data_IF_237399879602
#
_entry.id   IF_237399879602
#
_cell.length_a   1.000
_cell.length_b   1.000
_cell.length_c   1.000
_cell.angle_alpha   90.00
_cell.angle_beta   90.00
_cell.angle_gamma   90.00
#
_symmetry.space_group_name_H-M   'P 1'
#
loop_
_entity.id
_entity.type
_entity.pdbx_description
1 polymer ?
#
# COMPACT_ATOMS: atom_id res chain seq x y z
N UNK A 1 4.13 -9.45 -4.68
CA UNK A 1 4.84 -9.11 -3.63
C UNK A 1 4.30 -9.38 -2.68
N UNK A 2 4.72 -9.94 -1.57
CA UNK A 2 4.66 -11.08 -0.60
C UNK A 2 4.26 -9.33 0.62
N UNK A 3 4.06 -9.40 1.82
CA UNK A 3 4.32 -8.62 3.14
C UNK A 3 3.95 -9.40 3.85
N UNK A 4 4.85 -9.89 4.69
CA UNK A 4 4.11 -10.51 5.95
C UNK A 4 4.64 -9.57 7.60
N UNK A 5 4.70 -8.42 7.51
CA UNK A 5 4.51 -7.25 8.47
C UNK A 5 3.50 -6.58 7.96
N UNK A 6 2.58 -6.35 9.31
CA UNK A 6 1.37 -5.40 9.15
C UNK A 6 1.92 -4.32 9.99
N UNK A 7 1.27 -3.11 9.56
CA UNK A 7 1.22 -2.07 10.39
C UNK A 7 -0.24 -1.57 10.61
N UNK A 8 -0.77 -1.68 11.67
CA UNK A 8 -1.86 -1.23 12.45
C UNK A 8 -2.04 0.39 12.72
N UNK A 9 -2.36 1.25 11.91
CA UNK A 9 -2.17 2.28 12.52
C UNK A 9 -4.14 2.53 13.75
N UNK A 10 -3.92 3.14 14.44
CA UNK A 10 -5.29 3.22 15.38
C UNK A 10 -5.88 4.66 15.41
N UNK A 11 -7.27 4.55 14.37
CA UNK A 11 -7.82 5.86 14.21
C UNK A 11 -8.90 6.27 14.88
N UNK A 12 -8.59 5.59 16.03
CA UNK A 12 -10.11 5.51 17.24
C UNK A 12 -9.80 7.05 18.41
N UNK A 13 -10.53 7.39 18.73
CA UNK A 13 -10.96 8.34 19.98
C UNK A 13 -9.66 7.85 20.74
N UNK A 14 -7.97 8.45 21.30
CA UNK A 14 -7.37 7.88 21.50
C UNK A 14 -5.90 8.23 21.92
N UNK A 15 -5.10 7.72 22.35
CA UNK A 15 -3.36 7.88 21.35
C UNK A 15 -3.38 7.35 20.07
N UNK A 16 -2.91 7.83 19.47
CA UNK A 16 -2.21 7.08 18.01
C UNK A 16 -1.63 6.10 18.48
N UNK A 17 -1.71 5.39 18.11
CA UNK A 17 -0.54 3.65 18.45
C UNK A 17 -0.66 2.93 17.03
N UNK A 18 0.47 2.75 16.31
CA UNK A 18 1.12 2.54 15.64
C UNK A 18 1.45 0.66 16.03
N UNK A 19 1.55 -0.44 15.77
CA UNK A 19 1.83 -1.82 16.43
C UNK A 19 2.29 -2.29 15.14
N UNK A 20 3.34 -2.91 14.95
CA UNK A 20 4.11 -3.50 13.81
C UNK A 20 3.98 -5.45 14.34
N UNK A 21 2.83 -5.74 13.85
CA UNK A 21 2.67 -7.32 13.73
C UNK A 21 3.15 -8.17 12.92
N UNK A 22 3.35 -9.30 13.19
CA UNK A 22 4.35 -10.50 12.11
C UNK A 22 2.65 -10.95 11.43
N UNK A 23 2.38 -11.56 10.41
CA UNK A 23 1.97 -12.65 10.16
C UNK A 23 1.63 -13.32 10.63
N UNK A 24 0.77 -14.14 10.79
CA UNK A 24 0.53 -15.54 11.84
C UNK A 24 -0.75 -16.14 11.07
N UNK A 25 -0.62 -17.66 11.30
CA UNK A 25 -1.61 -18.06 10.96
C UNK A 25 -3.19 -17.73 10.86
N UNK A 26 -3.98 -17.27 11.48
CA UNK A 26 -4.71 -16.31 11.26
C UNK A 26 -4.84 -15.17 10.93
N UNK A 27 -4.09 -14.44 10.66
CA UNK A 27 -3.83 -13.20 9.72
C UNK A 27 -2.68 -13.34 8.73
N UNK A 28 -3.08 -13.74 7.51
CA UNK A 28 -2.18 -14.06 6.37
C UNK A 28 -1.50 -13.34 5.79
N UNK A 29 -0.41 -12.53 5.37
CA UNK A 29 0.72 -12.29 4.55
C UNK A 29 0.12 -11.15 3.77
N UNK A 30 0.32 -9.94 3.62
CA UNK A 30 -0.90 -8.96 2.56
C UNK A 30 0.06 -9.59 1.81
N UNK A 31 -0.64 -9.38 0.46
CA UNK A 31 -0.26 -10.37 -1.12
C UNK A 31 -0.16 -9.08 -2.24
N UNK A 32 0.33 -8.58 -3.04
CA UNK A 32 -0.18 -7.94 -4.34
C UNK A 32 0.52 -8.95 -5.40
N UNK A 33 -0.66 -8.44 -6.51
CA UNK A 33 -0.09 -8.51 -7.88
C UNK A 33 -0.23 -7.46 -8.51
N UNK A 34 0.82 -7.13 -9.46
CA UNK A 34 0.83 -5.70 -10.68
C UNK A 34 1.29 -6.08 -11.54
N UNK A 35 0.76 -5.25 -12.55
CA UNK A 35 1.12 -5.19 -14.29
C UNK A 35 1.14 -3.83 -14.47
N UNK A 36 2.25 -3.51 -15.47
CA UNK A 36 2.54 -2.40 -15.79
C UNK A 36 2.81 -2.37 -17.44
N UNK A 37 2.42 -1.53 -18.07
CA UNK A 37 2.80 -1.23 -19.69
C UNK A 37 2.84 0.12 -19.81
N UNK A 38 4.23 0.93 -20.30
CA UNK A 38 4.80 2.01 -20.57
C UNK A 38 5.60 2.04 -21.63
N UNK A 39 5.75 2.94 -22.63
CA UNK A 39 6.60 3.88 -23.35
C UNK A 39 7.08 4.94 -23.03
N UNK A 40 8.32 4.66 -23.41
CA UNK A 40 9.29 6.18 -23.26
C UNK A 40 10.31 6.37 -24.63
N UNK A 41 10.20 7.72 -24.93
CA UNK A 41 10.83 8.61 -26.09
C UNK A 41 11.69 9.78 -25.48
N UNK A 42 12.89 9.33 -25.88
CA UNK A 42 13.95 10.12 -25.65
C UNK A 42 13.60 11.45 -26.72
N UNK A 43 13.55 12.39 -27.03
CA UNK A 43 13.44 13.73 -28.04
C UNK A 43 14.90 14.69 -27.62
N UNK A 44 15.91 14.51 -28.17
CA UNK A 44 17.12 15.24 -28.23
C UNK A 44 17.57 15.26 -26.34
N UNK A 45 17.14 16.45 -25.79
CA UNK A 45 17.69 16.93 -24.42
C UNK A 45 16.17 16.46 -23.86
N UNK A 46 14.82 15.81 -24.13
CA UNK A 46 13.78 15.70 -23.68
C UNK A 46 13.60 14.40 -23.59
N UNK A 47 12.99 13.95 -22.32
CA UNK A 47 12.79 12.11 -22.40
C UNK A 47 11.17 12.28 -21.26
N UNK A 48 10.35 11.91 -22.25
CA UNK A 48 8.82 11.58 -21.75
C UNK A 48 8.62 10.26 -21.97
N UNK A 49 8.03 9.51 -20.80
CA UNK A 49 7.64 8.58 -20.48
C UNK A 49 6.05 8.34 -20.28
N UNK A 50 5.13 7.51 -20.57
CA UNK A 50 3.38 7.42 -20.42
C UNK A 50 3.77 5.45 -19.91
N UNK A 51 3.43 5.44 -18.58
CA UNK A 51 2.86 4.32 -17.99
C UNK A 51 1.38 3.98 -17.43
N UNK A 52 1.32 3.02 -17.80
CA UNK A 52 -0.21 2.78 -17.09
C UNK A 52 0.14 1.35 -16.22
N UNK A 53 -0.50 0.97 -15.27
CA UNK A 53 -0.62 0.05 -14.58
C UNK A 53 -1.91 -0.65 -13.75
N UNK A 54 -1.94 -1.62 -12.87
CA UNK A 54 -3.17 -1.85 -12.88
C UNK A 54 -2.35 -3.03 -11.53
N UNK A 55 -2.89 -3.15 -10.75
CA UNK A 55 -2.78 -3.55 -9.14
C UNK A 55 -3.53 -4.12 -8.43
N UNK A 56 -3.80 -5.35 -8.22
CA UNK A 56 -4.76 -6.07 -6.92
C UNK A 56 -3.74 -6.40 -5.85
N UNK A 57 -4.49 -6.29 -4.71
CA UNK A 57 -3.96 -6.30 -2.87
C UNK A 57 -4.97 -7.39 -2.86
N UNK A 58 -4.10 -8.17 -2.10
CA UNK A 58 -4.84 -9.22 -1.18
C UNK A 58 -4.50 -9.12 0.61
N UNK A 59 -5.91 -9.44 1.10
CA UNK A 59 -5.15 -9.78 2.50
C UNK A 59 -4.85 -8.37 3.41
N UNK A 60 -5.07 -7.11 2.88
CA UNK A 60 -4.82 -6.03 3.43
C UNK A 60 -5.33 -6.01 4.98
N UNK A 61 -4.81 -5.71 5.89
CA UNK A 61 -5.09 -5.91 6.93
C UNK A 61 -5.31 -5.03 7.97
N UNK A 62 -7.09 -4.49 8.38
CA UNK A 62 -7.48 -3.46 9.01
C UNK A 62 -8.37 -3.70 10.27
N UNK A 63 -8.13 -2.49 11.37
CA UNK A 63 -8.87 -2.84 12.29
C UNK A 63 -10.49 -2.66 11.97
N UNK A 64 -11.60 -3.85 12.64
CA UNK A 64 -12.67 -3.84 12.57
C UNK A 64 -13.35 -2.79 12.88
N UNK A 65 -14.68 -2.79 12.35
CA UNK A 65 -14.99 -1.28 12.86
C UNK A 65 -15.91 -1.19 14.18
N UNK A 66 -15.34 -0.25 15.55
CA UNK A 66 -14.97 0.21 16.74
C UNK A 66 -14.52 -0.74 17.35
N UNK A 67 -13.49 -1.38 16.90
CA UNK A 67 -12.72 -2.44 17.84
C UNK A 67 -11.11 -1.42 17.83
N UNK A 68 -10.61 -1.16 18.91
CA UNK A 68 -9.37 -0.63 18.99
C UNK A 68 -8.42 -1.38 19.67
N UNK A 69 -7.33 -1.17 20.22
CA UNK A 69 -5.91 -1.95 20.56
C UNK A 69 -6.70 -1.49 22.34
N UNK A 70 -7.14 -0.57 22.86
CA UNK A 70 -7.28 -0.37 24.05
C UNK A 70 -8.53 -1.08 24.22
N UNK A 71 -9.29 -1.00 23.75
CA UNK A 71 -11.45 -1.62 23.78
C UNK A 71 -10.91 -3.29 24.01
N UNK A 72 -9.95 -3.67 23.19
CA UNK A 72 -10.35 -5.12 23.34
C UNK A 72 -8.31 -5.96 23.36
N UNK A 73 -8.28 -5.10 24.91
CA UNK A 73 -6.50 -5.91 24.97
C UNK A 73 -6.85 -7.11 25.39
N UNK A 74 -8.00 -7.85 26.08
CA UNK A 74 -8.00 -8.90 26.61
C UNK A 74 -7.82 -10.16 25.72
N UNK A 75 -8.19 -9.66 24.55
CA UNK A 75 -8.64 -10.37 22.91
C UNK A 75 -6.99 -10.61 22.38
N UNK A 76 -7.03 -11.69 21.79
CA UNK A 76 -5.78 -11.64 20.91
C UNK A 76 -6.55 -10.96 19.39
N UNK A 77 -4.83 -10.23 19.46
CA UNK A 77 -5.15 -8.77 18.71
C UNK A 77 -5.69 -9.31 17.03
N UNK A 78 -5.58 -10.67 16.78
CA UNK A 78 -5.67 -11.04 15.26
C UNK A 78 -7.29 -11.35 15.49
N UNK A 79 -8.11 -11.25 16.62
CA UNK A 79 -9.75 -11.20 16.76
C UNK A 79 -10.23 -9.39 16.12
N UNK A 80 -9.14 -8.90 16.64
CA UNK A 80 -9.56 -7.17 16.49
C UNK A 80 -9.38 -6.56 15.06
N UNK A 81 -8.81 -7.45 13.76
CA UNK A 81 -8.18 -7.37 12.76
C UNK A 81 -9.42 -7.90 11.90
N UNK A 82 -9.40 -7.11 10.64
CA UNK A 82 -10.02 -7.90 9.10
C UNK A 82 -9.35 -7.88 8.11
N UNK A 83 -9.56 -8.72 6.90
CA UNK A 83 -8.58 -8.49 5.59
C UNK A 83 -9.16 -8.51 4.54
N UNK A 84 -8.87 -7.44 4.02
CA UNK A 84 -9.81 -7.64 3.04
C UNK A 84 -8.96 -7.70 1.70
N UNK A 85 -9.60 -6.90 0.38
CA UNK A 85 -9.00 -7.32 -0.67
C UNK A 85 -9.09 -5.53 -1.43
N UNK A 86 -8.25 -5.00 -2.28
CA UNK A 86 -8.49 -3.61 -2.69
C UNK A 86 -7.65 -3.71 -3.95
N UNK A 87 -8.21 -2.67 -5.13
CA UNK A 87 -7.72 -2.49 -6.68
C UNK A 87 -6.98 -1.05 -6.64
N UNK A 88 -6.08 -1.05 -7.37
CA UNK A 88 -5.45 0.06 -7.57
C UNK A 88 -4.74 0.24 -9.09
N UNK A 89 -5.53 0.94 -9.81
CA UNK A 89 -5.20 1.26 -11.47
C UNK A 89 -4.60 2.97 -11.62
N UNK A 90 -3.76 3.52 -12.76
CA UNK A 90 -3.70 4.42 -12.81
C UNK A 90 -2.36 4.72 -14.40
N UNK A 91 -2.61 5.59 -14.49
CA UNK A 91 -1.56 6.94 -15.74
C UNK A 91 -0.83 7.17 -14.95
N UNK A 92 0.83 7.08 -15.24
CA UNK A 92 1.93 7.97 -14.81
C UNK A 92 2.36 8.52 -16.14
N UNK A 93 2.85 9.85 -15.76
CA UNK A 93 3.24 10.69 -16.93
C UNK A 93 4.65 11.53 -16.52
N UNK A 94 5.68 11.56 -17.14
CA UNK A 94 7.00 11.48 -16.60
C UNK A 94 7.36 12.30 -18.15
N UNK A 95 7.98 13.55 -17.70
CA UNK A 95 8.86 14.49 -18.74
C UNK A 95 9.43 14.91 -17.88
N UNK A 96 11.03 14.59 -18.66
CA UNK A 96 12.82 15.58 -17.71
C UNK A 96 13.08 15.97 -18.93
N UNK A 97 13.81 16.98 -18.55
CA UNK A 97 14.64 17.99 -19.45
C UNK A 97 16.05 17.24 -19.30
N UNK A 98 16.73 16.35 -20.04
CA UNK A 98 18.44 15.44 -19.32
C UNK A 98 19.47 16.58 -19.63
N UNK A 99 19.55 17.70 -20.16
CA UNK A 99 20.62 18.64 -20.95
C UNK A 99 20.06 20.24 -21.16
N UNK A 100 21.10 20.81 -21.13
CA UNK A 100 20.71 22.20 -21.04
C UNK A 100 20.63 23.26 -19.56
N UNK A 101 20.57 24.26 -19.98
CA UNK A 101 20.40 25.90 -18.83
C UNK A 101 19.01 25.78 -19.16
N UNK A 102 18.19 25.66 -17.42
CA UNK A 102 17.13 25.97 -16.97
C UNK A 102 16.41 27.60 -17.20
N UNK A 103 17.50 28.70 -17.98
CA UNK A 103 17.04 29.58 -18.00
C UNK A 103 18.20 30.32 -19.31
#
# INVERSE_FOLDING_TARGET
MEQYIHLLTNNGIGLPTDLWLPATPKVKPQSSWQAALGVSHLLKSYEFSIEGYYKNIFNTTEYIEGASFMTNYERAWESNVTQGSGDSYGLEFFMQKKEGKTT
#
